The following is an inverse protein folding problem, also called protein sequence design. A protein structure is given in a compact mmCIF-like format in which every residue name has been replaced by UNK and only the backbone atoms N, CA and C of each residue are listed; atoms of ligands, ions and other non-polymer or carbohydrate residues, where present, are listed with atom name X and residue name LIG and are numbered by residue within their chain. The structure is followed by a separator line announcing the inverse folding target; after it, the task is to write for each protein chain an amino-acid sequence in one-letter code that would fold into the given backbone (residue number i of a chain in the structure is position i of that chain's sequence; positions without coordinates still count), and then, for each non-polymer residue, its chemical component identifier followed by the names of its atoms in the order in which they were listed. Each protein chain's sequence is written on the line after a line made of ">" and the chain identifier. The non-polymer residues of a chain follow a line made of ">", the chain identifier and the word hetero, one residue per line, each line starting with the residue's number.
data_IF_644378260166
#
_entry.id   IF_644378260166
#
_cell.length_a   1.000
_cell.length_b   1.000
_cell.length_c   1.000
_cell.angle_alpha   90.00
_cell.angle_beta   90.00
_cell.angle_gamma   90.00
#
_symmetry.space_group_name_H-M   'P 1'
#
loop_
_entity.id
_entity.type
_entity.pdbx_description
1 polymer ?
#
# COMPACT_ATOMS: atom_id res chain seq x y z
N UNK A 1 33.66 6.81 17.12
CA UNK A 1 32.13 6.61 16.61
C UNK A 1 32.30 7.15 15.23
N UNK A 2 31.84 6.00 14.58
CA UNK A 2 31.69 6.91 13.10
C UNK A 2 30.43 7.36 12.88
N UNK A 3 30.23 8.21 11.63
CA UNK A 3 29.34 8.45 11.38
C UNK A 3 28.21 7.88 11.67
N UNK A 4 28.31 6.72 10.40
CA UNK A 4 27.60 5.63 10.46
C UNK A 4 26.75 5.29 11.86
N UNK A 5 27.95 5.22 12.48
CA UNK A 5 27.41 4.16 14.34
C UNK A 5 26.54 5.42 14.86
N UNK A 6 26.69 6.99 14.74
CA UNK A 6 26.07 7.80 15.21
C UNK A 6 23.88 7.47 14.30
N UNK A 7 24.47 7.43 12.97
CA UNK A 7 22.91 7.34 12.62
C UNK A 7 22.49 6.16 12.97
N UNK A 8 22.83 4.74 12.84
CA UNK A 8 22.42 3.44 13.32
C UNK A 8 21.82 3.91 14.64
N UNK A 9 22.36 4.48 15.77
CA UNK A 9 21.91 4.87 17.25
C UNK A 9 20.45 5.37 17.21
N UNK A 10 20.36 6.38 16.34
CA UNK A 10 19.12 7.43 15.93
C UNK A 10 18.12 6.38 15.49
N UNK A 11 18.16 5.55 15.12
CA UNK A 11 16.95 4.48 14.40
C UNK A 11 16.13 3.84 15.54
N UNK A 12 16.57 3.47 16.53
CA UNK A 12 15.64 2.97 17.92
C UNK A 12 15.42 3.49 18.94
N UNK A 13 16.72 4.94 19.10
CA UNK A 13 16.14 5.66 19.86
C UNK A 13 15.47 6.62 19.97
N UNK A 14 14.08 6.25 20.30
CA UNK A 14 12.80 7.17 20.64
C UNK A 14 12.79 7.84 21.81
N UNK A 15 14.17 8.12 22.31
CA UNK A 15 13.85 9.26 23.81
C UNK A 15 13.60 10.42 23.63
N UNK A 16 12.76 11.18 23.18
CA UNK A 16 12.03 12.36 23.29
C UNK A 16 11.72 12.85 22.19
N UNK A 17 11.60 12.05 20.99
CA UNK A 17 11.28 13.08 19.86
C UNK A 17 9.83 12.65 19.69
N UNK A 18 8.75 13.75 19.80
CA UNK A 18 7.80 14.04 19.35
C UNK A 18 6.80 12.99 18.15
N UNK A 19 6.44 12.53 18.70
CA UNK A 19 5.92 11.06 17.92
C UNK A 19 4.74 12.05 16.79
N UNK A 20 4.89 11.88 15.44
CA UNK A 20 3.55 12.37 14.71
C UNK A 20 2.56 11.81 14.74
N UNK A 21 1.07 12.20 14.89
CA UNK A 21 -0.27 10.88 14.78
C UNK A 21 -0.83 10.97 13.21
N UNK A 22 -0.81 9.81 12.93
CA UNK A 22 -1.47 9.65 11.26
C UNK A 22 -3.04 10.47 11.95
N UNK A 23 -3.20 11.21 10.47
CA UNK A 23 -4.07 12.19 10.10
C UNK A 23 -5.57 11.51 10.24
N UNK A 24 -6.29 11.56 10.41
CA UNK A 24 -8.36 11.14 11.29
C UNK A 24 -8.82 10.98 9.74
N UNK A 25 -8.62 11.45 8.54
CA UNK A 25 -8.59 11.57 7.16
C UNK A 25 -7.36 10.44 6.32
N UNK A 26 -6.45 9.50 6.62
CA UNK A 26 -6.02 9.06 6.11
C UNK A 26 -6.19 8.82 4.31
N UNK A 27 -5.34 9.09 3.34
CA UNK A 27 -5.52 8.59 2.19
C UNK A 27 -4.52 8.66 1.09
N UNK A 28 -4.52 8.05 0.56
CA UNK A 28 -2.89 8.40 -0.59
C UNK A 28 -2.27 9.16 -1.20
N UNK A 29 -3.41 10.37 -0.85
CA UNK A 29 -2.81 11.56 -1.15
C UNK A 29 -1.44 12.20 -0.40
N UNK A 30 -2.53 11.81 0.54
CA UNK A 30 -1.84 12.35 2.27
C UNK A 30 -0.45 11.78 1.93
N UNK A 31 -0.21 10.18 2.10
CA UNK A 31 0.74 9.88 1.89
C UNK A 31 1.98 10.09 1.21
N UNK A 32 1.30 10.09 -0.62
CA UNK A 32 2.17 11.04 -1.08
C UNK A 32 2.99 12.47 -1.01
N UNK A 33 2.12 13.53 -0.33
CA UNK A 33 2.50 14.26 0.30
C UNK A 33 4.01 14.05 1.24
N UNK A 34 3.59 12.90 2.59
CA UNK A 34 4.92 12.95 3.43
C UNK A 34 6.06 12.05 2.21
N UNK A 35 6.09 11.41 1.34
CA UNK A 35 7.17 11.61 0.76
C UNK A 35 7.62 12.75 -0.06
N UNK A 36 6.86 13.67 -0.69
CA UNK A 36 7.62 14.81 -1.27
C UNK A 36 8.50 15.59 -0.49
N UNK A 37 7.67 15.89 1.06
CA UNK A 37 8.00 16.77 2.10
C UNK A 37 9.38 15.82 2.94
N UNK A 38 9.44 14.75 2.44
CA UNK A 38 10.47 13.87 2.92
C UNK A 38 10.63 13.34 4.37
N UNK A 39 9.04 13.67 5.13
CA UNK A 39 8.95 13.10 5.97
C UNK A 39 8.48 12.03 6.34
N UNK A 40 8.47 11.03 5.32
CA UNK A 40 7.41 9.63 5.35
C UNK A 40 8.21 8.94 6.03
N UNK A 41 9.35 9.03 6.66
CA UNK A 41 10.28 8.33 7.44
C UNK A 41 10.20 8.48 9.16
N UNK A 42 9.98 9.04 9.42
CA UNK A 42 9.32 9.74 11.15
C UNK A 42 7.78 9.08 10.97
N UNK A 43 6.96 9.36 10.25
CA UNK A 43 5.82 8.43 10.45
C UNK A 43 5.98 7.09 9.93
N UNK A 44 6.69 6.39 9.39
CA UNK A 44 7.42 4.93 8.90
C UNK A 44 7.71 4.88 10.53
N UNK A 45 8.66 5.11 11.21
CA UNK A 45 9.49 4.48 12.51
C UNK A 45 8.79 4.96 13.25
N UNK A 46 7.85 5.89 13.43
CA UNK A 46 6.46 6.02 14.43
C UNK A 46 5.41 5.00 14.87
N UNK A 47 5.56 4.71 13.39
CA UNK A 47 4.18 3.55 13.31
C UNK A 47 4.81 2.21 13.23
N UNK A 48 6.03 1.83 13.42
CA UNK A 48 5.94 0.23 13.61
C UNK A 48 5.08 -0.66 14.36
N UNK A 49 5.48 -0.09 15.40
CA UNK A 49 4.13 -0.57 16.57
C UNK A 49 3.16 0.84 16.59
N UNK A 50 1.71 0.23 17.01
CA UNK A 50 0.63 0.54 17.11
C UNK A 50 0.55 1.53 18.46
N UNK A 51 0.66 2.83 18.31
CA UNK A 51 1.45 3.73 19.68
C UNK A 51 -0.36 3.70 20.47
N UNK A 52 -1.40 3.47 20.11
CA UNK A 52 -3.00 3.56 20.55
C UNK A 52 -3.83 1.97 20.29
N UNK A 53 -3.09 0.71 20.56
CA UNK A 53 -3.52 -0.31 20.13
C UNK A 53 -5.22 -1.06 20.40
N UNK A 54 -5.29 -0.01 21.92
CA UNK A 54 -7.02 0.20 22.27
C UNK A 54 -7.90 1.04 21.91
N UNK A 55 -7.17 1.79 20.97
CA UNK A 55 -8.42 2.55 19.80
C UNK A 55 -8.40 2.28 18.55
N UNK A 56 -10.01 2.05 18.54
CA UNK A 56 -10.11 1.23 16.62
C UNK A 56 -9.81 2.59 15.73
N UNK A 57 -10.41 3.56 15.99
CA UNK A 57 -9.82 4.60 14.78
C UNK A 57 -8.66 4.86 14.77
N UNK A 58 -7.93 4.99 15.35
CA UNK A 58 -6.46 4.73 15.30
C UNK A 58 -6.33 3.75 14.99
N UNK A 59 -6.26 2.68 14.82
CA UNK A 59 -5.97 1.19 14.39
C UNK A 59 -6.36 1.18 12.72
N UNK A 60 -7.82 1.40 12.57
CA UNK A 60 -7.84 1.49 11.47
C UNK A 60 -6.90 2.47 10.33
N UNK A 61 -6.76 3.57 11.12
CA UNK A 61 -5.89 4.48 10.29
C UNK A 61 -3.98 3.63 10.00
N UNK A 62 -3.88 3.06 11.17
CA UNK A 62 -2.54 2.96 11.02
C UNK A 62 -2.64 0.65 10.30
N UNK A 63 -3.96 0.77 10.12
CA UNK A 63 -3.67 -0.64 9.07
C UNK A 63 -3.77 0.38 7.81
N UNK A 64 -4.61 1.43 7.39
CA UNK A 64 -4.65 1.60 5.97
C UNK A 64 -3.01 2.75 5.74
N UNK A 65 -2.55 3.20 6.67
CA UNK A 65 -0.84 3.33 6.55
C UNK A 65 -0.45 2.69 5.87
N UNK A 66 -0.23 1.22 6.75
CA UNK A 66 0.87 0.49 5.93
C UNK A 66 -0.10 -0.38 4.60
N UNK A 67 -0.85 -1.00 4.81
CA UNK A 67 -1.30 -1.01 3.18
C UNK A 67 -1.43 0.29 1.99
N UNK A 68 -1.69 1.42 2.56
CA UNK A 68 -1.32 2.64 1.47
C UNK A 68 0.28 2.57 0.89
N UNK A 69 0.99 2.20 1.46
CA UNK A 69 2.72 1.98 1.60
C UNK A 69 2.72 0.72 0.43
N UNK A 70 2.57 -0.38 0.82
CA UNK A 70 2.23 -1.47 0.06
C UNK A 70 2.21 -1.67 -1.21
N UNK A 71 0.86 -0.55 -1.40
CA UNK A 71 0.34 -0.78 -2.94
C UNK A 71 1.12 0.39 -3.60
N UNK A 72 1.17 0.31 -5.14
CA UNK A 72 2.18 1.06 -6.34
C UNK A 72 3.55 0.58 -5.98
N UNK A 73 4.03 -0.03 -7.42
CA UNK A 73 5.50 -0.75 -7.47
C UNK A 73 6.54 -0.12 -7.13
N UNK A 74 7.03 1.61 -7.48
CA UNK A 74 7.48 2.24 -7.23
C UNK A 74 7.77 2.48 -5.06
N UNK A 75 6.44 2.74 -4.98
CA UNK A 75 6.38 3.03 -3.75
C UNK A 75 6.68 1.85 -2.87
N UNK A 76 6.11 0.39 -3.28
CA UNK A 76 6.49 -0.52 -2.26
C UNK A 76 7.82 -1.15 -2.13
N UNK A 77 8.16 -1.05 -3.45
CA UNK A 77 9.87 -1.06 -3.13
C UNK A 77 10.27 -0.33 -2.50
N UNK A 78 10.34 1.11 -2.41
CA UNK A 78 11.07 2.24 -1.77
C UNK A 78 10.86 1.91 -0.28
N UNK A 79 9.37 1.45 0.18
CA UNK A 79 9.27 0.98 1.47
C UNK A 79 9.88 -0.33 1.86
N UNK A 80 9.82 -1.36 1.35
CA UNK A 80 10.57 -2.83 1.33
C UNK A 80 12.14 -2.20 1.43
N UNK A 81 13.00 -1.73 0.63
CA UNK A 81 14.43 -1.24 0.88
C UNK A 81 14.73 -0.90 2.11
N UNK A 82 13.92 0.17 2.54
CA UNK A 82 14.22 0.76 3.66
C UNK A 82 13.63 -0.12 4.95
N UNK A 83 12.64 -0.73 4.94
CA UNK A 83 12.62 -1.49 6.00
C UNK A 83 13.69 -2.33 6.23
N UNK A 84 14.02 -3.13 4.96
CA UNK A 84 15.41 -4.19 4.93
C UNK A 84 16.70 -3.61 5.56
N UNK A 85 16.49 -2.17 4.85
CA UNK A 85 18.04 -1.31 5.63
C UNK A 85 17.89 -1.24 6.68
N UNK A 86 16.87 -1.08 7.71
CA UNK A 86 16.61 -0.57 8.74
C UNK A 86 16.62 -2.16 10.00
N UNK A 87 16.04 -3.00 9.32
CA UNK A 87 16.45 -4.76 9.76
C UNK A 87 18.09 -4.42 10.00
N UNK A 88 18.80 -4.78 9.06
CA UNK A 88 19.95 -5.39 8.62
C UNK A 88 21.01 -4.18 9.67
N UNK A 89 20.53 -3.21 9.69
CA UNK A 89 21.23 -1.94 10.55
C UNK A 89 21.04 -2.52 12.43
N UNK A 90 19.53 -2.85 12.76
CA UNK A 90 19.27 -3.13 13.69
C UNK A 90 19.75 -5.06 14.50
N UNK A 91 19.94 -5.37 13.19
CA UNK A 91 20.86 -6.68 13.52
C UNK A 91 22.40 -6.48 13.49
N UNK A 92 23.20 -5.65 12.57
CA UNK A 92 24.14 -5.42 12.97
C UNK A 92 24.69 -5.13 14.46
N UNK A 93 23.73 -4.35 15.20
CA UNK A 93 23.89 -3.40 16.48
C UNK A 93 23.38 -4.52 17.81
N UNK A 94 22.70 -5.57 17.48
CA UNK A 94 21.95 -6.45 18.12
C UNK A 94 23.55 -7.42 19.08
N UNK A 95 24.41 -7.52 18.19
CA UNK A 95 25.42 -8.72 18.68
C UNK A 95 25.96 -7.81 19.13
N UNK A 96 26.47 -6.09 18.80
CA UNK A 96 27.56 -5.34 18.76
C UNK A 96 27.39 -4.56 20.46
N UNK A 97 28.06 -5.05 21.52
CA UNK A 97 27.83 -4.90 23.23
C UNK A 97 28.00 -3.41 23.38
N UNK A 98 27.42 -2.67 22.62
CA UNK A 98 27.48 -0.80 22.82
C UNK A 98 26.29 -0.47 22.97
N UNK A 99 24.88 -1.11 23.04
CA UNK A 99 23.34 -0.57 23.31
C UNK A 99 23.41 -1.39 24.58
N UNK A 100 21.33 -0.65 24.29
CA UNK A 100 20.52 -1.50 25.56
C UNK A 100 19.71 -2.51 24.29
N UNK A 101 20.28 -3.83 24.46
CA UNK A 101 20.09 -4.93 23.48
C UNK A 101 18.73 -5.07 23.48
N UNK A 102 17.62 -4.69 24.43
CA UNK A 102 16.10 -5.23 24.47
C UNK A 102 15.78 -3.97 23.21
N UNK A 103 15.96 -2.79 23.78
CA UNK A 103 15.29 -1.72 22.27
C UNK A 103 15.69 -2.28 20.99
N UNK A 104 17.09 -2.38 20.53
CA UNK A 104 17.25 -2.68 19.53
C UNK A 104 16.34 -3.95 18.78
N UNK A 105 16.39 -4.85 19.60
CA UNK A 105 15.50 -6.85 19.39
C UNK A 105 13.82 -6.03 19.74
N UNK A 106 13.51 -5.01 20.12
CA UNK A 106 11.77 -5.10 19.69
C UNK A 106 11.87 -3.55 18.67
N UNK A 107 12.93 -3.57 18.18
CA UNK A 107 12.74 -2.48 17.17
C UNK A 107 12.97 -3.56 15.65
N UNK A 108 13.98 -4.11 16.11
CA UNK A 108 14.30 -5.30 14.84
C UNK A 108 13.23 -5.95 14.49
N UNK A 109 12.47 -6.72 15.59
CA UNK A 109 11.05 -7.32 15.28
C UNK A 109 9.99 -6.58 14.93
N UNK A 110 9.79 -5.13 15.34
CA UNK A 110 8.76 -4.51 14.83
C UNK A 110 8.98 -4.64 13.44
N UNK A 111 10.44 -4.04 12.34
CA UNK A 111 10.37 -3.66 11.45
C UNK A 111 10.24 -5.27 10.81
N UNK A 112 10.43 -6.67 11.41
CA UNK A 112 9.92 -7.77 10.71
C UNK A 112 8.68 -8.09 10.30
N UNK A 113 8.13 -7.57 11.83
CA UNK A 113 6.53 -8.19 11.37
C UNK A 113 5.54 -7.12 10.37
N UNK A 114 6.29 -5.63 10.21
CA UNK A 114 6.13 -4.82 9.32
C UNK A 114 6.46 -4.78 7.60
N UNK A 115 7.37 -5.58 7.63
CA UNK A 115 7.98 -6.35 6.86
C UNK A 115 7.45 -7.25 6.22
N UNK A 116 6.84 -8.06 6.95
CA UNK A 116 5.97 -9.08 6.46
C UNK A 116 4.54 -8.84 5.73
N UNK A 117 4.28 -7.70 6.70
CA UNK A 117 2.54 -6.97 6.44
C UNK A 117 2.72 -6.62 4.80
N UNK A 118 3.69 -5.61 4.98
CA UNK A 118 3.62 -4.84 3.40
C UNK A 118 3.98 -6.16 2.38
N UNK A 119 4.33 -6.83 2.41
CA UNK A 119 4.63 -8.09 1.72
C UNK A 119 3.31 -8.60 1.47
N UNK A 120 2.35 -8.68 2.74
CA UNK A 120 1.11 -9.62 2.58
C UNK A 120 0.71 -8.98 1.43
N UNK A 121 0.06 -7.69 2.25
CA UNK A 121 -0.63 -6.38 1.11
C UNK A 121 -0.07 -6.70 -0.10
N UNK A 122 1.00 -6.19 -0.40
CA UNK A 122 1.78 -6.43 -2.26
C UNK A 122 1.49 -7.50 -2.42
N UNK A 123 0.83 -9.06 -1.78
CA UNK A 123 0.72 -9.87 -2.77
C UNK A 123 -0.77 -10.44 -2.35
N UNK A 124 -1.18 -9.69 -2.30
CA UNK A 124 -3.02 -9.64 -2.02
C UNK A 124 -3.63 -9.20 -3.41
N UNK A 125 -4.74 -8.98 -3.13
CA UNK A 125 -5.91 -8.67 -4.23
C UNK A 125 -5.46 -7.02 -4.58
N UNK A 126 -4.85 -6.78 -5.86
CA UNK A 126 -4.67 -5.33 -6.31
C UNK A 126 -3.38 -5.03 -5.63
N UNK A 127 -3.30 -5.71 -5.12
CA UNK A 127 -1.15 -4.59 -4.63
C UNK A 127 -0.33 -5.17 -5.51
N UNK A 128 -0.45 -4.80 -6.85
CA UNK A 128 0.11 -4.39 -8.14
C UNK A 128 -0.81 -3.14 -8.68
N UNK A 129 -1.70 -2.69 -8.17
CA UNK A 129 -2.37 -1.35 -8.52
C UNK A 129 -2.11 -0.44 -7.67
N UNK A 130 -2.24 0.74 -8.17
CA UNK A 130 -1.98 1.93 -7.73
C UNK A 130 -2.89 2.40 -6.35
N UNK A 131 -2.21 3.42 -5.40
CA UNK A 131 -2.45 3.16 -3.97
C UNK A 131 -3.47 3.87 -3.75
N UNK A 132 -4.37 4.56 -4.61
CA UNK A 132 -5.87 4.84 -4.24
C UNK A 132 -6.71 3.74 -4.20
N UNK A 133 -6.09 2.41 -4.48
CA UNK A 133 -7.23 0.95 -4.20
C UNK A 133 -7.45 0.71 -2.89
N UNK A 134 -6.34 0.89 -2.03
CA UNK A 134 -5.88 0.46 -0.72
C UNK A 134 -6.93 0.51 0.27
N UNK A 135 -7.77 1.47 -0.47
CA UNK A 135 -9.18 2.04 1.19
C UNK A 135 -10.12 0.65 0.79
N UNK A 136 -10.29 -0.22 -0.67
CA UNK A 136 -11.47 -0.72 -0.80
C UNK A 136 -11.16 -2.18 0.46
N UNK A 137 -11.79 -2.67 0.76
CA UNK A 137 -11.67 -3.90 1.79
C UNK A 137 -11.36 -4.87 0.40
N UNK A 138 -11.27 -6.17 1.38
CA UNK A 138 -10.41 -7.40 0.80
C UNK A 138 -11.43 -7.88 -0.22
N UNK A 139 -12.85 -8.14 -0.13
CA UNK A 139 -14.17 -8.73 -0.72
C UNK A 139 -14.35 -7.76 -2.12
N UNK A 140 -13.99 -6.48 -1.94
CA UNK A 140 -14.15 -5.42 -3.06
C UNK A 140 -13.56 -5.21 -4.21
N UNK A 141 -11.73 -5.65 -3.37
CA UNK A 141 -10.56 -5.89 -3.90
C UNK A 141 -10.74 -6.94 -4.59
N UNK A 142 -10.82 -8.35 -4.10
CA UNK A 142 -10.60 -9.36 -4.99
C UNK A 142 -11.78 -9.02 -6.20
N UNK A 143 -12.86 -8.50 -5.75
CA UNK A 143 -14.02 -8.78 -7.03
C UNK A 143 -13.30 -7.56 -8.97
N UNK A 144 -12.85 -6.38 -7.54
CA UNK A 144 -12.32 -5.62 -8.65
C UNK A 144 -11.23 -6.29 -9.56
N UNK A 145 -10.38 -7.01 -8.69
CA UNK A 145 -9.09 -7.70 -9.48
C UNK A 145 -9.62 -8.62 -10.22
N UNK A 146 -10.57 -9.48 -10.01
CA UNK A 146 -10.83 -10.55 -10.72
C UNK A 146 -11.59 -9.74 -12.18
N UNK A 147 -12.21 -9.17 -12.23
CA UNK A 147 -12.79 -8.32 -13.85
C UNK A 147 -11.83 -7.46 -13.99
N UNK A 148 -11.12 -6.84 -13.49
CA UNK A 148 -9.69 -6.61 -14.17
C UNK A 148 -8.84 -7.75 -15.15
N UNK A 149 -8.60 -8.69 -14.63
CA UNK A 149 -7.97 -10.12 -14.51
C UNK A 149 -9.04 -10.44 -16.13
N UNK A 150 -10.09 -10.62 -15.58
CA UNK A 150 -11.10 -11.18 -16.85
C UNK A 150 -10.97 -10.37 -17.99
N UNK A 151 -11.11 -8.81 -18.45
CA UNK A 151 -10.99 -8.19 -19.21
C UNK A 151 -9.62 -8.86 -19.94
N UNK A 152 -8.43 -8.18 -19.02
CA UNK A 152 -6.92 -8.80 -19.71
C UNK A 152 -6.73 -10.13 -20.42
N UNK A 153 -7.72 -11.46 -20.03
CA UNK A 153 -7.80 -12.10 -20.29
C UNK A 153 -8.30 -12.42 -21.77
N UNK A 154 -9.39 -12.01 -21.78
CA UNK A 154 -10.51 -11.50 -23.01
C UNK A 154 -9.42 -11.05 -23.76
N UNK A 155 -9.24 -9.54 -23.78
CA UNK A 155 -7.99 -8.98 -24.34
C UNK A 155 -6.70 -9.79 -25.22
N UNK A 156 -6.40 -10.60 -24.74
CA UNK A 156 -5.44 -11.94 -24.58
C UNK A 156 -6.19 -12.94 -25.83
N UNK A 157 -7.32 -12.92 -25.81
CA UNK A 157 -7.96 -14.27 -26.76
C UNK A 157 -7.77 -15.52 -25.83
N UNK A 158 -7.75 -15.27 -24.09
CA UNK A 158 -7.34 -16.66 -23.53
C UNK A 158 -9.30 -16.65 -23.44
N UNK A 159 -10.11 -16.08 -22.85
CA UNK A 159 -11.29 -16.61 -22.75
C UNK A 159 -12.09 -15.50 -23.79
N UNK A 160 -13.53 -15.94 -23.80
CA UNK A 160 -14.55 -15.65 -25.20
C UNK A 160 -15.18 -14.24 -24.36
N UNK A 161 -16.21 -14.07 -25.03
CA UNK A 161 -17.07 -12.64 -24.42
C UNK A 161 -18.26 -13.43 -23.68
N UNK A 162 -18.38 -15.16 -24.35
CA UNK A 162 -19.71 -15.89 -22.99
C UNK A 162 -18.74 -15.87 -21.80
N UNK A 163 -17.82 -16.09 -21.79
CA UNK A 163 -16.91 -16.75 -20.57
C UNK A 163 -17.06 -15.42 -19.58
N UNK A 164 -16.37 -14.25 -20.06
CA UNK A 164 -16.70 -12.85 -19.42
C UNK A 164 -18.05 -12.69 -18.91
N UNK A 165 -19.00 -12.76 -19.52
CA UNK A 165 -20.37 -12.95 -19.07
C UNK A 165 -20.70 -13.94 -17.80
N UNK A 166 -20.16 -15.02 -18.24
CA UNK A 166 -19.86 -16.19 -17.32
C UNK A 166 -19.69 -15.66 -15.95
N UNK A 167 -17.87 -15.64 -16.02
CA UNK A 167 -17.61 -14.34 -14.83
C UNK A 167 -18.53 -13.84 -14.17
N UNK A 168 -19.15 -12.29 -14.89
CA UNK A 168 -20.14 -11.60 -14.27
C UNK A 168 -21.54 -11.86 -13.54
N UNK A 169 -21.57 -13.32 -13.86
CA UNK A 169 -22.72 -13.70 -13.30
C UNK A 169 -22.11 -14.03 -12.32
N UNK A 170 -21.17 -15.04 -12.13
CA UNK A 170 -20.34 -15.88 -11.06
C UNK A 170 -20.30 -14.89 -9.77
N UNK A 171 -20.26 -13.80 -9.90
CA UNK A 171 -19.78 -12.50 -9.26
C UNK A 171 -20.87 -11.84 -8.93
N UNK A 172 -21.90 -12.20 -9.52
CA UNK A 172 -23.06 -11.33 -9.54
C UNK A 172 -23.98 -9.97 -9.97
N UNK A 173 -22.56 -9.97 -10.54
CA UNK A 173 -22.48 -8.23 -11.33
C UNK A 173 -23.14 -8.25 -13.04
N UNK A 174 -23.39 -9.47 -13.77
CA UNK A 174 -24.38 -9.22 -14.68
C UNK A 174 -25.75 -8.85 -14.23
N UNK A 175 -25.84 -8.02 -14.28
CA UNK A 175 -27.31 -6.79 -14.29
C UNK A 175 -27.67 -6.65 -15.71
N UNK A 176 -29.17 -6.81 -16.40
CA UNK A 176 -29.88 -6.06 -16.98
C UNK A 176 -29.27 -4.85 -17.22
N UNK A 177 -28.73 -4.03 -17.96
CA UNK A 177 -28.42 -2.66 -18.03
C UNK A 177 -29.19 -1.54 -18.18
N UNK A 178 -30.43 -1.79 -18.15
CA UNK A 178 -31.81 -0.71 -17.73
C UNK A 178 -31.76 -0.29 -16.05
N UNK A 179 -30.96 -1.80 -15.36
CA UNK A 179 -30.82 -1.10 -14.22
C UNK A 179 -29.17 -0.50 -13.53
N UNK A 180 -28.68 0.21 -14.67
CA UNK A 180 -27.08 0.60 -13.97
C UNK A 180 -27.70 1.63 -14.34
N UNK A 181 -27.50 2.97 -13.38
CA UNK A 181 -27.85 4.20 -13.58
C UNK A 181 -27.14 4.92 -14.74
N UNK A 182 -28.20 5.79 -15.37
CA UNK A 182 -27.53 5.99 -16.99
C UNK A 182 -26.09 6.88 -17.12
N UNK A 183 -26.13 7.54 -16.26
CA UNK A 183 -25.19 8.73 -15.68
C UNK A 183 -24.37 8.17 -15.56
N UNK A 184 -23.54 7.00 -14.95
CA UNK A 184 -22.60 5.99 -14.70
C UNK A 184 -22.57 5.44 -16.08
N UNK A 185 -22.99 4.85 -16.88
CA UNK A 185 -23.20 3.88 -17.82
C UNK A 185 -22.48 5.13 -19.24
N UNK A 186 -22.46 6.54 -18.98
CA UNK A 186 -22.03 8.00 -19.93
C UNK A 186 -20.74 8.17 -19.62
N UNK A 187 -20.77 8.15 -18.35
CA UNK A 187 -19.34 8.41 -17.35
C UNK A 187 -18.50 7.67 -18.14
N UNK A 188 -18.87 6.01 -17.75
CA UNK A 188 -17.90 5.20 -18.95
C UNK A 188 -17.59 5.26 -20.41
N UNK A 189 -18.69 5.63 -20.88
CA UNK A 189 -18.48 5.51 -22.23
C UNK A 189 -17.68 7.03 -22.45
N UNK A 190 -17.45 8.44 -21.86
CA UNK A 190 -16.81 9.10 -21.90
C UNK A 190 -15.37 8.77 -21.99
N UNK A 191 -15.22 8.06 -20.56
CA UNK A 191 -13.69 7.66 -20.01
C UNK A 191 -12.88 6.74 -21.08
N UNK A 192 -13.84 6.05 -21.94
CA UNK A 192 -12.79 4.82 -22.90
C UNK A 192 -13.05 5.66 -24.08
N UNK A 193 -13.81 6.84 -24.22
CA UNK A 193 -13.44 7.93 -25.44
C UNK A 193 -12.06 8.62 -25.21
N UNK A 194 -12.21 9.19 -23.94
CA UNK A 194 -11.00 9.72 -24.13
C UNK A 194 -9.52 9.26 -24.09
N UNK A 195 -9.99 7.92 -23.20
CA UNK A 195 -8.52 7.16 -22.95
C UNK A 195 -7.78 6.74 -24.72
N UNK A 196 -8.86 6.26 -25.11
CA UNK A 196 -8.71 6.11 -26.94
C UNK A 196 -7.87 7.22 -27.74
N UNK A 197 -8.53 8.27 -27.58
CA UNK A 197 -8.68 9.98 -28.01
C UNK A 197 -6.58 10.10 -27.25
N UNK A 198 -6.45 9.89 -26.50
CA UNK A 198 -4.97 10.32 -25.61
C UNK A 198 -3.66 9.15 -26.12
N UNK A 199 -4.09 8.31 -26.45
CA UNK A 199 -3.26 7.00 -27.29
C UNK A 199 -2.83 7.69 -28.57
N UNK A 200 -3.30 8.46 -29.17
CA UNK A 200 -3.27 8.85 -30.56
C UNK A 200 -2.00 10.06 -30.48
N UNK A 201 -1.76 10.62 -29.61
CA UNK A 201 -0.89 11.40 -29.82
C UNK A 201 0.54 11.30 -29.52
N UNK A 202 0.49 9.96 -28.33
CA UNK A 202 1.99 9.83 -28.42
C UNK A 202 2.57 9.21 -29.10
N UNK A 203 2.26 9.00 -30.24
CA UNK A 203 2.93 7.67 -31.22
C UNK A 203 3.38 8.58 -32.98
N UNK A 204 3.10 9.87 -32.44
CA UNK A 204 3.76 10.71 -33.71
C UNK A 204 5.33 11.82 -33.20
#
# INVERSE_FOLDING_TARGET
>A
MTAATVLDMQLWDDAGQPRPDLPAKLNATWVSKQFREHTIDTYMRSHLSPQAPADPDYMRQWRLFWRILAFGDKRARTVIEKLERWREAAERNVDGAAGDTAVVRRFHQSVVETLNRVRKERGGPLGWAEPQFAVLDDNAAELVEQLAVGIIELTAGRISVQELHGLLRAVRLDKDPRGIPRRTQEEVRALAKDAAGTSKHKDS
#
